data_IF_586520715981
#
_entry.id   IF_586520715981
#
_cell.length_a   1.000
_cell.length_b   1.000
_cell.length_c   1.000
_cell.angle_alpha   90.00
_cell.angle_beta   90.00
_cell.angle_gamma   90.00
#
_symmetry.space_group_name_H-M   'P 1'
#
loop_
_entity.id
_entity.type
_entity.pdbx_description
1 polymer ?
#
# COMPACT_ATOMS: atom_id res chain seq x y z
N UNK A 1 -33.57 -60.17 -14.53
CA UNK A 1 -34.60 -59.61 -13.07
C UNK A 1 -34.00 -59.57 -12.08
N UNK A 2 -33.74 -57.94 -11.74
CA UNK A 2 -34.07 -57.41 -10.32
C UNK A 2 -34.02 -56.11 -10.43
N UNK A 3 -35.53 -55.53 -10.22
CA UNK A 3 -35.47 -53.93 -10.22
C UNK A 3 -34.89 -53.73 -9.42
N UNK A 4 -33.97 -52.69 -9.26
CA UNK A 4 -33.75 -51.44 -8.28
C UNK A 4 -34.61 -50.61 -8.31
N UNK A 5 -35.51 -50.04 -6.83
CA UNK A 5 -36.60 -49.36 -6.73
C UNK A 5 -35.42 -48.34 -6.47
N UNK A 6 -35.70 -46.93 -7.20
CA UNK A 6 -35.22 -45.54 -6.85
C UNK A 6 -36.54 -45.08 -5.70
N UNK A 7 -35.95 -44.84 -4.50
CA UNK A 7 -36.33 -44.10 -3.80
C UNK A 7 -36.55 -42.30 -3.75
N UNK A 8 -37.29 -41.63 -4.41
CA UNK A 8 -37.62 -40.58 -4.67
C UNK A 8 -38.31 -39.97 -3.11
N UNK A 9 -37.35 -39.42 -1.95
CA UNK A 9 -38.45 -38.60 -0.67
C UNK A 9 -38.48 -37.36 -1.56
N UNK A 10 -40.13 -37.35 -1.65
CA UNK A 10 -40.22 -35.47 -2.08
C UNK A 10 -40.49 -34.81 -0.77
N UNK A 11 -39.02 -34.12 -0.31
CA UNK A 11 -39.28 -33.58 0.84
C UNK A 11 -40.85 -32.29 0.57
N UNK A 12 -41.80 -31.81 1.23
CA UNK A 12 -42.47 -31.14 1.46
C UNK A 12 -41.91 -29.80 2.46
N UNK A 13 -41.42 -29.13 1.20
CA UNK A 13 -41.37 -27.26 1.97
C UNK A 13 -43.12 -26.59 2.10
N UNK A 14 -42.75 -27.31 3.35
CA UNK A 14 -43.98 -25.96 4.30
C UNK A 14 -43.35 -24.51 4.23
N UNK A 15 -43.71 -23.66 3.38
CA UNK A 15 -43.60 -22.51 3.59
C UNK A 15 -44.59 -22.08 4.52
N UNK A 16 -44.19 -22.10 6.11
CA UNK A 16 -44.49 -21.24 6.90
C UNK A 16 -44.32 -19.38 6.48
N UNK A 17 -45.47 -18.73 5.94
CA UNK A 17 -45.21 -17.51 5.79
C UNK A 17 -45.76 -16.68 7.25
N UNK A 18 -44.58 -16.92 8.28
CA UNK A 18 -44.59 -15.96 9.30
C UNK A 18 -45.05 -14.28 8.80
N UNK A 19 -46.01 -13.49 10.02
CA UNK A 19 -45.50 -12.21 9.58
C UNK A 19 -44.15 -11.28 9.73
N UNK A 20 -43.77 -10.80 8.11
CA UNK A 20 -42.75 -9.98 8.29
C UNK A 20 -42.52 -8.86 9.42
N UNK A 21 -42.52 -9.53 10.38
CA UNK A 21 -41.46 -8.25 11.38
C UNK A 21 -40.68 -7.67 10.27
N UNK A 22 -41.21 -6.38 10.00
CA UNK A 22 -39.97 -5.17 9.32
C UNK A 22 -39.28 -5.14 10.34
N UNK A 23 -38.02 -5.79 10.78
CA UNK A 23 -36.73 -5.00 11.96
C UNK A 23 -36.39 -3.71 11.35
N UNK A 24 -37.92 -3.10 11.64
CA UNK A 24 -37.18 -1.40 11.93
C UNK A 24 -36.90 -1.37 13.27
N UNK A 25 -35.42 -0.76 13.75
CA UNK A 25 -34.83 -0.49 14.56
C UNK A 25 -33.78 -1.92 15.76
N UNK A 26 -32.74 -1.04 14.89
CA UNK A 26 -31.77 -1.01 15.41
C UNK A 26 -30.46 -0.29 14.53
N UNK A 27 -30.72 0.69 14.38
CA UNK A 27 -29.62 1.50 14.18
C UNK A 27 -29.63 3.25 14.15
N UNK A 28 -29.53 3.97 15.02
CA UNK A 28 -28.64 5.32 15.38
C UNK A 28 -27.70 5.14 16.24
N UNK A 29 -27.92 4.75 17.58
CA UNK A 29 -26.96 4.81 18.69
C UNK A 29 -25.56 3.86 19.12
N UNK A 30 -25.26 2.66 18.56
CA UNK A 30 -23.99 2.10 18.92
C UNK A 30 -22.86 3.22 17.97
N UNK A 31 -22.11 3.17 18.97
CA UNK A 31 -20.35 4.51 18.85
C UNK A 31 -19.71 3.54 19.71
N UNK A 32 -18.33 3.73 18.92
CA UNK A 32 -17.37 3.43 19.41
C UNK A 32 -16.52 4.11 20.23
N UNK A 33 -16.26 3.42 21.30
CA UNK A 33 -15.44 3.81 22.90
C UNK A 33 -13.95 3.48 22.97
N UNK A 34 -13.48 3.72 24.41
CA UNK A 34 -12.41 2.74 24.62
C UNK A 34 -12.83 1.72 24.64
N UNK A 35 -13.92 1.09 25.44
CA UNK A 35 -14.61 -0.05 26.12
C UNK A 35 -15.27 -1.02 25.18
N UNK A 36 -15.46 -0.83 23.80
CA UNK A 36 -15.24 -1.56 22.64
C UNK A 36 -14.78 -1.55 21.37
N UNK A 37 -13.80 -0.65 21.20
CA UNK A 37 -12.55 -0.67 20.14
C UNK A 37 -12.44 -1.30 19.67
N UNK A 38 -12.19 -2.79 20.41
CA UNK A 38 -12.02 -4.46 20.15
C UNK A 38 -13.15 -4.93 19.68
N UNK A 39 -13.85 -4.72 20.04
CA UNK A 39 -15.58 -5.55 19.83
C UNK A 39 -15.71 -5.25 17.94
N UNK A 40 -14.99 -7.30 17.58
CA UNK A 40 -15.10 -7.48 16.15
C UNK A 40 -16.86 -7.13 15.92
N UNK A 41 -17.71 -7.64 16.28
CA UNK A 41 -19.31 -7.20 16.11
C UNK A 41 -19.44 -6.05 16.33
N UNK A 42 -18.74 -5.18 17.10
CA UNK A 42 -19.36 -3.98 17.29
C UNK A 42 -18.72 -2.96 16.40
N UNK A 43 -17.39 -3.15 15.95
CA UNK A 43 -16.55 -2.40 14.99
C UNK A 43 -17.18 -1.99 13.41
N UNK A 44 -17.32 -3.84 12.92
CA UNK A 44 -18.16 -4.22 11.75
C UNK A 44 -19.39 -3.48 11.55
N UNK A 45 -20.27 -3.27 12.57
CA UNK A 45 -21.63 -2.64 12.90
C UNK A 45 -21.26 -0.83 12.39
N UNK A 46 -20.46 -0.42 13.08
CA UNK A 46 -20.15 0.91 13.18
C UNK A 46 -19.66 1.13 11.59
N UNK A 47 -18.83 0.29 11.21
CA UNK A 47 -17.83 0.35 9.94
C UNK A 47 -19.06 0.26 8.70
N UNK A 48 -20.31 -0.48 8.98
CA UNK A 48 -20.94 -0.80 7.50
C UNK A 48 -22.11 -0.30 7.84
N UNK A 49 -22.41 0.45 8.85
CA UNK A 49 -23.63 2.03 9.15
C UNK A 49 -22.92 3.31 8.84
N UNK A 50 -21.35 3.78 8.26
CA UNK A 50 -21.32 4.55 8.58
C UNK A 50 -20.07 4.26 7.09
N UNK A 51 -20.06 3.37 5.94
CA UNK A 51 -19.77 3.82 4.81
C UNK A 51 -19.28 4.69 4.03
N UNK A 52 -18.02 4.87 3.80
CA UNK A 52 -17.72 5.88 2.75
C UNK A 52 -16.48 7.18 4.03
N UNK A 53 -16.36 8.28 3.32
CA UNK A 53 -15.32 9.65 3.54
C UNK A 53 -16.08 9.84 4.79
N UNK A 54 -15.04 9.89 5.83
CA UNK A 54 -15.30 11.01 6.94
C UNK A 54 -14.28 12.17 7.32
N UNK A 55 -14.36 13.04 6.82
CA UNK A 55 -13.31 14.16 6.91
C UNK A 55 -12.46 14.15 7.93
N UNK A 56 -13.40 13.93 9.13
CA UNK A 56 -13.19 14.02 11.07
C UNK A 56 -12.43 12.63 10.93
N UNK A 57 -12.59 11.77 10.38
CA UNK A 57 -11.96 10.80 11.57
C UNK A 57 -10.62 10.73 10.20
N UNK A 58 -10.74 10.94 9.01
CA UNK A 58 -9.24 11.53 7.98
C UNK A 58 -8.62 12.44 8.54
N UNK A 59 -8.84 13.58 9.08
CA UNK A 59 -8.30 14.40 9.92
C UNK A 59 -7.69 14.08 11.00
N UNK A 60 -8.15 13.54 11.67
CA UNK A 60 -7.51 12.79 13.37
C UNK A 60 -6.39 11.71 12.60
N UNK A 61 -6.83 11.09 11.78
CA UNK A 61 -5.87 9.88 11.07
C UNK A 61 -4.44 10.38 10.76
N UNK A 62 -4.81 11.27 9.49
CA UNK A 62 -3.49 12.14 9.38
C UNK A 62 -2.61 12.96 10.61
N UNK A 63 -3.25 13.62 11.53
CA UNK A 63 -2.71 14.11 13.27
C UNK A 63 -1.94 13.26 13.56
N UNK A 64 -2.43 11.79 14.08
CA UNK A 64 -1.94 10.74 14.40
C UNK A 64 -0.85 10.31 13.55
N UNK A 65 -0.90 10.65 12.76
CA UNK A 65 0.49 9.85 11.33
C UNK A 65 1.41 10.85 11.62
N UNK A 66 1.17 11.96 11.72
CA UNK A 66 2.15 13.46 12.02
C UNK A 66 2.99 13.28 13.29
N UNK A 67 1.70 12.97 14.53
CA UNK A 67 2.70 12.78 15.69
C UNK A 67 3.19 11.69 15.91
N UNK A 68 2.95 10.28 15.19
CA UNK A 68 3.72 9.17 15.61
C UNK A 68 5.21 9.34 14.19
N UNK A 69 4.78 9.56 13.25
CA UNK A 69 6.17 9.82 12.33
C UNK A 69 7.26 10.99 12.13
N UNK A 70 6.29 12.13 12.44
CA UNK A 70 7.60 13.38 12.10
C UNK A 70 8.10 14.06 13.73
N UNK A 71 7.26 13.50 14.60
CA UNK A 71 6.96 14.01 15.99
C UNK A 71 7.58 12.94 17.05
N UNK A 72 7.55 11.40 16.43
CA UNK A 72 8.26 10.58 17.31
C UNK A 72 7.65 10.36 18.27
N UNK A 73 6.32 10.54 19.02
CA UNK A 73 5.40 10.40 19.95
C UNK A 73 4.96 9.37 19.73
N UNK A 74 4.64 8.47 19.74
CA UNK A 74 3.81 7.06 19.69
C UNK A 74 3.10 6.98 20.52
N UNK A 75 2.74 7.80 22.07
CA UNK A 75 2.10 7.36 23.03
C UNK A 75 0.85 8.26 22.58
N UNK A 76 0.96 9.89 21.94
CA UNK A 76 0.10 10.62 21.70
C UNK A 76 -0.33 10.18 20.44
N UNK A 77 0.38 9.77 19.36
CA UNK A 77 -0.34 9.25 18.21
C UNK A 77 -1.44 8.11 18.31
N UNK A 78 -1.39 7.30 19.59
CA UNK A 78 -2.35 5.97 19.92
C UNK A 78 -3.39 6.89 20.39
N UNK A 79 -3.44 7.95 21.10
CA UNK A 79 -4.26 8.65 21.67
C UNK A 79 -5.71 9.54 20.48
N UNK A 80 -4.68 9.53 19.43
CA UNK A 80 -5.00 10.31 18.05
C UNK A 80 -5.64 9.50 17.03
N UNK A 81 -4.92 8.64 17.13
CA UNK A 81 -5.87 7.25 16.39
C UNK A 81 -6.71 6.40 17.22
N UNK A 82 -7.21 6.00 18.22
CA UNK A 82 -8.59 6.13 19.20
C UNK A 82 -9.25 6.98 18.90
N UNK A 83 -9.08 8.21 19.00
CA UNK A 83 -10.15 9.25 18.58
C UNK A 83 -10.46 9.43 17.11
N UNK A 84 -9.45 8.88 15.66
CA UNK A 84 -9.68 8.79 14.40
C UNK A 84 -10.69 7.60 14.21
N UNK A 85 -10.54 6.57 14.87
CA UNK A 85 -11.26 5.22 14.76
C UNK A 85 -12.72 5.29 15.50
N UNK A 86 -13.11 6.54 16.47
CA UNK A 86 -14.14 6.58 17.47
C UNK A 86 -14.99 7.17 16.59
N UNK A 87 -14.67 8.03 15.59
CA UNK A 87 -14.77 8.99 14.21
C UNK A 87 -15.72 8.15 13.59
N UNK A 88 -14.56 7.44 12.94
CA UNK A 88 -15.20 5.74 11.85
C UNK A 88 -14.23 5.26 11.52
N UNK A 89 -14.57 4.14 12.41
CA UNK A 89 -13.49 2.96 12.16
C UNK A 89 -12.87 2.83 10.62
N UNK A 90 -11.62 2.59 10.19
CA UNK A 90 -10.49 2.11 9.40
C UNK A 90 -9.86 1.26 9.54
N UNK A 91 -9.38 0.33 8.66
CA UNK A 91 -8.54 -0.46 8.71
C UNK A 91 -7.31 -0.14 9.39
N UNK A 92 -7.04 0.91 8.26
CA UNK A 92 -5.51 1.65 8.46
C UNK A 92 -5.49 2.42 9.55
N UNK A 93 -6.11 2.47 10.10
CA UNK A 93 -6.20 3.15 11.30
C UNK A 93 -6.00 1.93 12.47
N UNK A 94 -6.63 1.52 12.79
CA UNK A 94 -6.26 0.23 13.24
C UNK A 94 -5.06 -0.32 13.43
N UNK A 95 -4.58 -1.09 12.21
CA UNK A 95 -3.14 -1.25 11.74
C UNK A 95 -2.27 -0.62 12.31
N UNK A 96 -1.98 1.15 11.61
CA UNK A 96 -1.36 2.17 12.42
C UNK A 96 -1.07 2.20 13.58
N UNK A 97 -2.38 2.20 14.03
CA UNK A 97 -2.11 2.28 15.71
C UNK A 97 -1.64 1.35 16.99
N UNK A 98 -1.59 -0.24 15.65
CA UNK A 98 -1.09 -1.39 16.23
C UNK A 98 0.37 -1.61 16.33
N UNK A 99 1.32 -0.64 15.63
CA UNK A 99 2.32 -0.34 15.59
C UNK A 99 2.77 0.41 16.47
N UNK A 100 2.36 1.45 16.41
CA UNK A 100 2.69 2.56 17.77
C UNK A 100 2.54 2.47 18.95
N UNK A 101 1.66 0.96 19.38
CA UNK A 101 1.23 0.46 20.19
C UNK A 101 2.51 -1.16 20.75
N UNK A 102 3.03 -1.36 19.70
CA UNK A 102 4.61 -1.81 19.77
C UNK A 102 5.75 -1.16 19.80
N UNK A 103 5.82 0.03 19.39
CA UNK A 103 6.60 0.84 19.09
C UNK A 103 7.08 1.24 21.48
N UNK A 104 5.44 1.54 22.10
CA UNK A 104 5.32 1.59 23.04
C UNK A 104 5.88 0.62 24.13
N UNK A 105 5.51 -1.20 23.42
CA UNK A 105 5.67 -2.31 24.35
C UNK A 105 4.16 -2.85 24.51
N UNK A 106 3.33 -2.03 24.16
CA UNK A 106 1.75 -2.51 24.35
C UNK A 106 1.78 -3.34 23.61
N UNK A 107 1.80 -4.25 23.39
CA UNK A 107 2.04 -5.81 22.27
C UNK A 107 0.68 -6.58 22.20
N UNK A 108 0.36 -6.99 23.45
CA UNK A 108 -1.48 -7.46 23.67
C UNK A 108 -2.33 -6.64 23.26
N UNK A 109 -2.56 -5.28 23.33
CA UNK A 109 -3.20 -4.11 22.32
C UNK A 109 -2.99 -3.96 21.25
N UNK A 110 -1.65 -4.25 20.50
CA UNK A 110 -1.18 -3.79 19.36
C UNK A 110 -1.88 -5.10 18.51
N UNK A 111 -1.81 -6.57 18.83
CA UNK A 111 -2.14 -8.00 18.43
C UNK A 111 -3.77 -7.83 18.07
N UNK A 112 -4.60 -6.88 19.45
CA UNK A 112 -5.93 -6.58 18.92
C UNK A 112 -6.30 -6.20 18.00
N UNK A 113 -5.42 -4.36 17.98
CA UNK A 113 -5.72 -3.81 16.81
C UNK A 113 -5.34 -4.21 15.30
N UNK A 114 -4.31 -5.28 15.03
CA UNK A 114 -4.20 -5.96 14.04
C UNK A 114 -5.34 -6.94 13.62
N UNK A 115 -5.44 -7.37 14.42
CA UNK A 115 -6.63 -8.62 14.61
C UNK A 115 -8.00 -7.87 13.62
N UNK A 116 -8.53 -6.18 14.34
CA UNK A 116 -9.39 -5.74 14.07
C UNK A 116 -8.99 -5.20 12.17
N UNK A 117 -8.02 -4.52 12.15
CA UNK A 117 -7.76 -4.08 10.33
C UNK A 117 -7.43 -5.76 9.79
N UNK A 118 -7.26 -6.61 10.18
CA UNK A 118 -7.59 -8.17 9.42
C UNK A 118 -9.08 -8.05 9.28
N UNK A 119 -10.16 -7.92 10.33
CA UNK A 119 -11.19 -8.04 10.30
C UNK A 119 -12.21 -6.75 9.35
N UNK A 120 -11.59 -5.86 9.19
CA UNK A 120 -11.72 -4.40 8.09
C UNK A 120 -11.22 -4.72 6.95
N UNK A 121 -10.57 -5.79 6.61
CA UNK A 121 -10.18 -6.46 5.37
C UNK A 121 -8.38 -5.17 4.71
N UNK A 122 -7.64 -4.68 5.91
CA UNK A 122 -6.59 -4.09 5.97
C UNK A 122 -5.75 -4.58 4.60
N UNK A 123 -5.44 -3.99 3.66
CA UNK A 123 -3.92 -4.10 2.76
C UNK A 123 -2.93 -3.52 2.63
N UNK A 124 -2.12 -3.85 2.79
CA UNK A 124 -1.21 -5.58 2.25
C UNK A 124 -1.61 -6.10 3.34
N UNK A 125 -1.74 -7.59 3.18
CA UNK A 125 -2.14 -8.65 4.49
C UNK A 125 -0.76 -9.21 5.07
N UNK A 126 0.19 -9.02 4.21
CA UNK A 126 1.33 -10.02 4.24
C UNK A 126 2.08 -9.13 5.44
N UNK A 127 2.20 -7.66 5.28
CA UNK A 127 2.25 -6.94 6.50
C UNK A 127 2.15 -7.13 7.90
N UNK A 128 0.61 -7.02 8.33
CA UNK A 128 -0.35 -7.36 9.06
C UNK A 128 0.79 -8.60 9.48
N UNK A 129 0.16 -9.91 9.04
CA UNK A 129 0.83 -11.03 9.27
C UNK A 129 1.63 -10.89 10.16
N UNK A 130 3.14 -10.61 8.93
CA UNK A 130 4.30 -10.12 9.44
C UNK A 130 4.37 -9.31 11.07
N UNK A 131 4.11 -8.05 11.00
CA UNK A 131 4.03 -7.79 12.41
C UNK A 131 3.38 -7.79 13.61
N UNK A 132 2.38 -9.49 13.52
CA UNK A 132 1.66 -10.17 14.67
C UNK A 132 2.82 -11.11 14.71
N UNK A 133 3.35 -11.90 13.73
CA UNK A 133 4.97 -12.81 14.64
C UNK A 133 6.03 -12.05 14.48
N UNK A 134 6.30 -10.61 14.70
CA UNK A 134 7.02 -10.07 15.46
C UNK A 134 6.65 -9.65 17.24
N UNK A 135 5.43 -9.33 16.96
CA UNK A 135 4.75 -9.28 18.36
C UNK A 135 4.70 -10.32 19.19
N UNK A 136 4.24 -11.87 18.44
CA UNK A 136 4.25 -13.52 18.76
C UNK A 136 5.71 -13.48 19.56
N UNK A 137 6.59 -13.32 18.45
CA UNK A 137 7.73 -13.38 18.83
C UNK A 137 8.79 -12.86 20.00
N UNK A 138 8.25 -11.19 20.05
CA UNK A 138 8.80 -10.23 21.33
C UNK A 138 7.78 -11.17 22.87
N UNK A 139 6.85 -11.39 22.58
CA UNK A 139 6.10 -12.36 23.75
C UNK A 139 6.26 -13.32 24.19
N UNK A 140 7.20 -14.12 22.96
CA UNK A 140 7.58 -15.47 23.54
C UNK A 140 7.12 -16.78 23.26
N UNK A 141 6.06 -15.95 22.51
CA UNK A 141 5.01 -17.19 21.19
C UNK A 141 5.33 -17.73 20.55
N UNK A 142 6.67 -18.61 20.53
CA UNK A 142 7.16 -18.82 19.04
C UNK A 142 6.38 -19.38 18.08
N UNK A 143 5.31 -20.55 18.59
CA UNK A 143 4.42 -21.38 17.73
C UNK A 143 3.47 -20.31 16.88
N UNK A 144 3.46 -19.14 17.12
CA UNK A 144 2.61 -18.48 16.64
C UNK A 144 3.36 -17.15 16.16
N UNK A 145 4.10 -17.10 16.39
CA UNK A 145 5.29 -16.50 15.23
C UNK A 145 5.42 -16.81 14.31
N UNK A 146 6.04 -18.34 14.02
CA UNK A 146 6.32 -18.94 13.24
C UNK A 146 5.13 -19.12 12.51
N UNK A 147 3.92 -19.26 12.94
CA UNK A 147 2.79 -19.47 11.84
C UNK A 147 2.86 -18.13 10.97
N UNK A 148 2.39 -16.74 11.89
CA UNK A 148 2.47 -16.06 11.29
C UNK A 148 3.57 -15.29 10.39
N UNK A 149 4.66 -15.59 10.44
CA UNK A 149 5.91 -15.34 9.60
C UNK A 149 5.86 -16.13 8.33
N UNK A 150 5.38 -17.44 8.82
CA UNK A 150 5.56 -18.41 7.22
C UNK A 150 4.35 -17.62 6.34
N UNK A 151 3.01 -17.34 7.23
CA UNK A 151 1.50 -16.91 6.55
C UNK A 151 2.09 -15.72 5.69
N UNK A 152 3.02 -14.73 6.16
CA UNK A 152 3.39 -13.25 5.99
C UNK A 152 4.14 -13.86 4.26
N UNK A 153 5.04 -14.88 4.47
CA UNK A 153 5.96 -15.16 3.62
C UNK A 153 5.14 -16.17 2.49
N UNK A 154 4.03 -16.56 2.66
CA UNK A 154 2.99 -17.09 1.31
C UNK A 154 2.30 -15.80 1.39
N UNK A 155 1.80 -14.90 2.06
CA UNK A 155 1.16 -13.84 1.32
C UNK A 155 2.34 -12.68 0.49
N UNK A 156 3.45 -13.05 0.51
CA UNK A 156 3.75 -12.52 -0.19
C UNK A 156 5.21 -11.47 0.31
N UNK A 157 5.43 -11.11 1.68
CA UNK A 157 6.39 -10.66 2.15
C UNK A 157 8.06 -11.38 1.77
N UNK A 158 8.07 -10.40 1.38
CA UNK A 158 9.69 -11.02 0.84
C UNK A 158 11.01 -9.89 1.19
N UNK A 159 10.87 -9.65 2.29
CA UNK A 159 11.81 -9.22 2.63
C UNK A 159 13.44 -9.68 3.75
N UNK A 160 13.40 -10.67 3.17
CA UNK A 160 14.27 -11.82 3.59
C UNK A 160 15.27 -11.51 4.49
N UNK A 161 16.10 -10.01 3.75
CA UNK A 161 17.47 -9.18 4.85
C UNK A 161 16.81 -8.76 5.87
N UNK A 162 15.42 -8.14 5.69
CA UNK A 162 14.94 -7.62 7.26
C UNK A 162 14.46 -8.81 8.26
N UNK A 163 14.16 -10.22 7.65
CA UNK A 163 14.09 -11.09 8.30
C UNK A 163 15.14 -11.60 9.15
N UNK A 164 16.12 -11.90 8.65
CA UNK A 164 17.21 -12.35 9.28
C UNK A 164 17.77 -11.19 10.64
N UNK A 165 17.72 -10.23 10.14
CA UNK A 165 17.98 -8.80 11.33
C UNK A 165 17.40 -8.17 11.90
N UNK A 166 15.62 -8.28 11.76
CA UNK A 166 14.85 -7.62 12.67
C UNK A 166 14.76 -8.08 14.09
N UNK A 167 15.06 -7.51 15.29
CA UNK A 167 15.11 -7.46 15.99
C UNK A 167 14.15 -8.03 17.16
N UNK A 168 12.71 -7.57 16.65
CA UNK A 168 11.59 -8.30 17.02
C UNK A 168 11.25 -10.22 17.23
N UNK A 169 11.86 -10.56 16.11
CA UNK A 169 12.52 -11.62 15.46
C UNK A 169 13.14 -12.51 16.29
N UNK A 170 14.13 -11.95 17.23
CA UNK A 170 15.26 -12.53 17.95
C UNK A 170 14.92 -13.59 18.66
N UNK A 171 13.56 -13.83 19.43
CA UNK A 171 13.32 -14.99 20.11
C UNK A 171 12.71 -16.38 19.18
N UNK A 172 12.19 -15.90 18.17
CA UNK A 172 11.87 -17.02 16.61
C UNK A 172 13.42 -17.43 16.35
N UNK A 173 14.49 -16.61 16.19
CA UNK A 173 15.84 -16.77 15.81
C UNK A 173 16.80 -17.69 16.75
N UNK A 174 16.30 -17.76 18.15
CA UNK A 174 17.06 -17.84 19.18
C UNK A 174 17.48 -19.38 19.25
N UNK A 175 16.70 -20.32 19.07
CA UNK A 175 16.14 -21.38 19.68
C UNK A 175 16.87 -22.21 18.69
N UNK A 176 17.12 -21.84 17.08
CA UNK A 176 17.77 -22.90 15.63
C UNK A 176 17.55 -22.01 14.52
N UNK A 177 18.80 -21.60 15.04
CA UNK A 177 18.68 -20.02 13.64
C UNK A 177 18.72 -21.08 12.21
N UNK A 178 19.13 -22.39 12.03
CA UNK A 178 19.12 -23.74 10.86
C UNK A 178 17.47 -23.40 10.48
N UNK A 179 16.97 -23.84 11.42
CA UNK A 179 15.61 -24.32 11.43
C UNK A 179 14.69 -23.07 10.59
N UNK A 180 15.24 -21.83 11.42
CA UNK A 180 14.44 -20.59 10.79
C UNK A 180 14.87 -20.19 9.64
N UNK A 181 16.03 -20.26 8.95
CA UNK A 181 16.60 -20.55 7.63
C UNK A 181 15.78 -21.27 6.86
N UNK A 182 15.66 -22.74 6.97
CA UNK A 182 15.04 -23.88 6.30
C UNK A 182 13.62 -23.52 6.23
N UNK A 183 12.86 -22.85 7.49
CA UNK A 183 11.26 -22.55 7.43
C UNK A 183 10.87 -21.43 6.67
N UNK A 184 12.06 -20.40 6.22
CA UNK A 184 11.98 -18.99 5.64
C UNK A 184 12.03 -19.61 3.71
N UNK A 185 13.14 -20.13 3.88
CA UNK A 185 13.17 -21.41 2.15
C UNK A 185 12.23 -22.28 2.22
N UNK A 186 11.42 -22.56 3.25
CA UNK A 186 10.69 -23.49 2.99
C UNK A 186 9.30 -23.20 2.30
N UNK A 187 8.52 -22.02 3.52
CA UNK A 187 7.70 -20.96 3.11
C UNK A 187 8.17 -20.23 1.74
N UNK A 188 9.05 -20.13 1.00
CA UNK A 188 9.43 -19.51 -0.22
C UNK A 188 9.47 -20.77 -1.14
N UNK A 189 9.17 -21.51 -0.98
CA UNK A 189 10.18 -23.02 -1.75
C UNK A 189 9.79 -23.27 -3.05
N UNK A 190 10.04 -22.42 -4.35
CA UNK A 190 10.28 -22.61 -5.11
C UNK A 190 11.47 -21.54 -5.56
N UNK A 191 12.25 -21.17 -4.59
CA UNK A 191 13.10 -20.45 -5.07
C UNK A 191 14.62 -20.69 -4.47
N UNK A 192 15.48 -21.06 -4.86
CA UNK A 192 17.19 -21.27 -4.82
C UNK A 192 17.90 -19.75 -4.35
N UNK A 193 17.46 -18.82 -4.69
CA UNK A 193 18.14 -17.98 -4.49
C UNK A 193 17.06 -16.58 -3.99
N UNK A 194 16.90 -16.16 -2.25
CA UNK A 194 16.04 -15.14 -2.24
C UNK A 194 15.86 -14.04 -2.24
N UNK A 195 17.15 -13.29 -3.13
CA UNK A 195 17.10 -12.35 -3.39
C UNK A 195 16.43 -11.94 -4.62
N UNK A 196 16.62 -12.76 -5.95
CA UNK A 196 15.80 -13.35 -7.16
C UNK A 196 14.05 -13.48 -6.83
N UNK A 197 14.01 -14.63 -5.67
CA UNK A 197 12.25 -14.36 -5.26
C UNK A 197 11.56 -13.36 -4.92
N UNK A 198 12.26 -12.49 -3.77
CA UNK A 198 11.81 -10.99 -3.49
C UNK A 198 12.05 -9.94 -4.94
N UNK A 199 12.78 -10.25 -5.87
CA UNK A 199 11.98 -9.53 -7.06
C UNK A 199 11.66 -10.07 -7.89
N UNK A 200 11.24 -11.44 -7.56
CA UNK A 200 10.11 -11.74 -8.65
C UNK A 200 8.75 -11.71 -8.38
N UNK A 201 8.45 -11.58 -6.95
CA UNK A 201 7.32 -11.52 -6.10
C UNK A 201 7.03 -10.06 -6.88
N UNK A 202 7.87 -8.80 -6.05
CA UNK A 202 7.86 -7.51 -6.20
C UNK A 202 7.42 -7.09 -7.77
N UNK A 203 8.44 -7.58 -8.96
CA UNK A 203 7.62 -7.34 -10.24
C UNK A 203 6.69 -7.97 -11.07
N UNK A 204 6.28 -8.89 -9.66
CA UNK A 204 5.08 -10.03 -10.39
C UNK A 204 4.17 -8.97 -10.54
N UNK A 205 3.46 -7.93 -9.14
CA UNK A 205 2.91 -7.33 -8.61
C UNK A 205 2.51 -6.28 -9.58
N UNK A 206 3.40 -5.74 -10.37
CA UNK A 206 2.80 -4.77 -12.03
C UNK A 206 2.33 -5.10 -12.69
N UNK A 207 0.96 -5.42 -12.94
CA UNK A 207 -0.10 -5.62 -14.01
C UNK A 207 0.52 -4.74 -15.15
N UNK A 208 0.53 -5.73 -16.48
CA UNK A 208 0.78 -4.73 -18.22
C UNK A 208 0.06 -3.61 -17.95
N UNK A 209 0.47 -2.63 -18.10
CA UNK A 209 -0.16 -1.51 -18.92
C UNK A 209 -0.85 -1.23 -19.84
N UNK A 210 -2.22 -0.76 -20.04
CA UNK A 210 -3.00 -0.60 -21.53
C UNK A 210 -2.68 0.72 -21.90
N UNK A 211 -1.94 0.43 -23.21
CA UNK A 211 -1.23 1.48 -24.06
C UNK A 211 -2.58 1.96 -25.31
N UNK A 212 -2.67 3.47 -24.95
CA UNK A 212 -1.49 4.29 -24.53
C UNK A 212 -1.68 4.59 -23.23
N UNK A 213 -1.01 4.74 -22.34
CA UNK A 213 -1.20 5.13 -20.94
C UNK A 213 -0.58 6.57 -20.58
N UNK A 214 -2.32 7.44 -20.24
CA UNK A 214 -1.94 8.41 -19.97
C UNK A 214 -2.32 8.78 -18.61
N UNK A 215 -0.52 9.47 -18.14
CA UNK A 215 -0.51 9.84 -16.44
C UNK A 215 -0.95 11.48 -16.17
N UNK A 216 -2.57 11.69 -16.65
CA UNK A 216 -2.24 12.94 -15.93
C UNK A 216 -3.43 13.27 -14.71
N UNK A 217 -3.43 14.56 -14.39
CA UNK A 217 -4.25 14.40 -12.99
C UNK A 217 -5.00 13.50 -12.89
N UNK A 218 -5.89 13.05 -13.68
CA UNK A 218 -7.14 12.37 -13.29
C UNK A 218 -6.87 10.72 -13.15
N UNK A 219 -5.52 10.48 -13.32
CA UNK A 219 -4.64 9.25 -13.05
C UNK A 219 -4.86 8.90 -11.29
N UNK A 220 -4.67 9.89 -10.94
CA UNK A 220 -4.88 10.02 -9.42
C UNK A 220 -5.90 9.09 -9.02
N UNK A 221 -6.65 9.28 -9.05
CA UNK A 221 -7.98 8.08 -8.99
C UNK A 221 -7.42 6.99 -8.87
N UNK A 222 -6.89 6.25 -9.43
CA UNK A 222 -6.38 4.64 -9.39
C UNK A 222 -5.29 4.56 -8.48
N UNK A 223 -5.31 5.49 -8.07
CA UNK A 223 -4.11 5.20 -6.36
C UNK A 223 -4.91 4.64 -5.70
N UNK A 224 -5.34 3.42 -5.49
CA UNK A 224 -6.49 2.92 -4.55
C UNK A 224 -5.19 2.11 -3.90
N UNK A 225 -5.84 1.54 -2.63
CA UNK A 225 -4.88 0.85 -1.27
C UNK A 225 -4.50 -0.67 -1.96
N UNK A 226 -5.45 -1.22 -2.79
CA UNK A 226 -4.58 -3.02 -3.73
C UNK A 226 -3.19 -2.58 -4.45
N UNK A 227 -3.12 -1.30 -4.76
CA UNK A 227 -1.85 -0.69 -5.61
C UNK A 227 -1.09 -0.03 -4.76
N UNK A 228 -0.58 -0.22 -3.37
CA UNK A 228 0.54 0.28 -2.30
C UNK A 228 1.37 -0.62 -2.51
N UNK A 229 2.46 -0.11 -2.67
CA UNK A 229 3.75 -0.67 -2.50
C UNK A 229 4.36 -1.00 -1.66
N UNK A 230 4.66 -2.06 -0.76
CA UNK A 230 5.37 -2.37 0.33
C UNK A 230 6.73 -1.55 0.75
N UNK A 231 6.77 -0.77 1.79
CA UNK A 231 8.37 -0.19 2.09
C UNK A 231 9.28 -1.19 2.46
N UNK A 232 9.27 -2.83 2.90
CA UNK A 232 10.00 -3.50 2.53
C UNK A 232 10.83 -4.03 0.78
N UNK A 233 10.27 -2.97 -0.22
CA UNK A 233 10.66 -3.12 -1.30
C UNK A 233 11.33 -1.77 -1.92
N UNK A 234 12.05 -0.89 -0.80
CA UNK A 234 12.71 0.14 -0.34
C UNK A 234 13.75 0.25 -1.59
N UNK A 235 14.50 -1.23 -1.78
CA UNK A 235 15.71 -1.35 -2.57
C UNK A 235 15.14 -1.00 -4.08
N UNK A 236 13.66 -1.40 -4.48
CA UNK A 236 13.14 -1.40 -5.66
C UNK A 236 12.34 -0.12 -6.13
N UNK A 237 12.30 0.86 -5.11
CA UNK A 237 11.65 2.43 -4.88
C UNK A 237 12.53 3.27 -3.84
N UNK A 238 13.57 3.70 -4.62
CA UNK A 238 14.27 4.40 -3.86
C UNK A 238 14.07 5.48 -3.18
N UNK A 239 13.40 6.39 -3.73
CA UNK A 239 12.58 7.21 -2.76
C UNK A 239 12.01 7.22 -1.32
N UNK A 240 11.71 5.83 -1.04
CA UNK A 240 11.42 5.34 0.13
C UNK A 240 12.34 5.58 1.41
N UNK A 241 13.66 5.32 0.42
CA UNK A 241 15.07 5.20 1.24
C UNK A 241 15.40 7.45 1.79
N UNK A 242 14.99 7.76 1.12
CA UNK A 242 14.92 9.40 1.29
C UNK A 242 14.34 10.05 3.00
N UNK A 243 13.50 8.81 3.37
CA UNK A 243 13.01 8.73 4.14
C UNK A 243 13.61 7.46 5.64
N UNK A 244 14.53 7.18 4.91
CA UNK A 244 15.35 6.05 5.74
C UNK A 244 15.82 6.28 7.01
N UNK A 245 16.01 7.37 7.31
CA UNK A 245 16.94 8.15 9.04
C UNK A 245 15.51 8.47 9.93
N UNK A 246 14.18 8.05 9.44
CA UNK A 246 12.96 8.31 10.17
C UNK A 246 12.17 6.98 10.04
N UNK A 247 11.30 6.88 10.94
CA UNK A 247 9.85 5.90 10.47
C UNK A 247 9.19 6.82 10.34
N UNK A 248 9.47 7.72 8.68
CA UNK A 248 8.16 7.66 8.37
C UNK A 248 7.86 7.77 7.22
N UNK A 249 6.71 7.01 7.10
CA UNK A 249 5.73 7.26 5.91
C UNK A 249 5.01 8.12 5.75
N UNK A 250 5.93 9.43 5.28
CA UNK A 250 5.23 10.68 4.92
C UNK A 250 4.84 10.43 3.66
N UNK A 251 5.01 9.53 2.91
CA UNK A 251 4.25 9.92 1.22
C UNK A 251 3.99 7.83 1.40
N UNK A 252 2.78 7.87 0.25
CA UNK A 252 2.57 6.16 0.02
C UNK A 252 2.75 6.34 -1.83
N UNK A 253 3.01 5.08 -1.64
CA UNK A 253 3.85 4.79 -3.24
C UNK A 253 2.81 3.29 -3.66
N UNK A 254 2.39 3.77 -4.95
CA UNK A 254 1.63 2.67 -5.76
C UNK A 254 1.87 2.10 -7.11
N UNK A 255 2.05 1.10 -7.24
CA UNK A 255 1.99 0.21 -8.39
C UNK A 255 1.04 1.31 -9.75
N UNK A 256 1.69 1.28 -10.36
CA UNK A 256 1.16 1.85 -11.85
C UNK A 256 0.70 0.70 -12.85
N UNK A 257 1.79 -0.05 -13.21
CA UNK A 257 1.95 -1.22 -13.60
C UNK A 257 3.56 -0.98 -14.50
N UNK A 258 3.24 -2.24 -15.38
CA UNK A 258 4.50 -3.04 -16.10
C UNK A 258 4.38 -2.45 -17.90
N UNK A 259 5.63 -1.75 -18.15
CA UNK A 259 5.82 -1.25 -19.14
C UNK A 259 6.18 -2.39 -20.21
N UNK A 260 7.57 -2.65 -20.08
CA UNK A 260 8.23 -3.16 -21.10
C UNK A 260 8.89 -4.54 -20.10
N UNK A 261 9.01 -5.79 -20.60
CA UNK A 261 9.67 -7.00 -20.03
C UNK A 261 10.39 -7.65 -21.36
N UNK A 262 11.79 -8.12 -21.04
CA UNK A 262 12.38 -9.14 -21.54
C UNK A 262 12.98 -10.02 -20.73
N UNK A 263 13.81 -10.70 -21.13
CA UNK A 263 14.52 -12.05 -20.53
C UNK A 263 15.92 -10.85 -19.83
N UNK A 264 16.18 -9.93 -20.28
CA UNK A 264 17.60 -9.07 -19.36
C UNK A 264 16.93 -8.21 -18.78
N UNK A 265 15.88 -7.17 -18.66
CA UNK A 265 15.32 -6.46 -18.17
C UNK A 265 13.38 -6.16 -18.08
N UNK A 266 13.08 -5.31 -17.28
CA UNK A 266 11.66 -5.06 -16.81
C UNK A 266 11.57 -3.66 -16.39
N UNK A 267 10.82 -2.98 -16.63
CA UNK A 267 10.63 -1.70 -17.07
C UNK A 267 9.15 -1.42 -16.17
N UNK A 268 9.01 -0.54 -14.98
CA UNK A 268 7.75 -0.53 -14.28
C UNK A 268 7.59 0.76 -14.16
N UNK A 269 6.70 0.79 -13.79
CA UNK A 269 5.92 2.44 -13.45
C UNK A 269 5.14 2.75 -12.21
N UNK A 270 5.42 3.75 -11.26
CA UNK A 270 5.06 3.57 -9.31
C UNK A 270 4.93 5.02 -9.19
N UNK A 271 3.96 5.72 -8.40
CA UNK A 271 3.73 6.86 -8.34
C UNK A 271 3.92 7.14 -6.77
N UNK A 272 4.28 8.30 -6.35
CA UNK A 272 4.31 8.80 -5.23
C UNK A 272 3.26 10.03 -4.64
N UNK A 273 2.76 9.51 -3.41
CA UNK A 273 1.49 11.05 -2.79
C UNK A 273 2.38 11.14 -1.75
N UNK A 274 2.54 12.41 -1.04
CA UNK A 274 2.89 12.78 0.07
C UNK A 274 1.48 13.10 0.81
N UNK A 275 1.36 12.29 2.13
CA UNK A 275 0.62 12.29 2.65
C UNK A 275 0.25 13.48 3.89
N UNK A 276 1.53 14.51 3.82
CA UNK A 276 2.01 15.26 5.33
C UNK A 276 2.12 16.95 4.21
N UNK A 277 2.19 17.35 2.93
CA UNK A 277 2.54 18.34 2.65
C UNK A 277 1.32 19.00 1.89
N UNK A 278 -0.06 19.01 2.07
CA UNK A 278 -1.13 19.55 1.50
C UNK A 278 -1.23 19.65 0.21
N UNK A 279 -0.87 18.57 -0.87
CA UNK A 279 -1.01 18.69 -2.16
C UNK A 279 -0.39 17.36 -3.00
N UNK A 280 -1.69 16.72 -2.95
CA UNK A 280 -1.23 15.26 -3.17
C UNK A 280 -1.65 15.05 -4.94
N UNK A 281 -0.65 15.89 -5.47
CA UNK A 281 -0.51 15.42 -7.15
C UNK A 281 0.31 14.26 -7.31
N UNK A 282 0.19 12.89 -7.30
CA UNK A 282 1.11 12.01 -7.48
C UNK A 282 2.34 12.41 -8.80
N UNK A 283 3.90 12.20 -8.09
CA UNK A 283 5.16 12.40 -8.87
C UNK A 283 5.16 10.68 -9.47
N UNK A 284 5.34 10.88 -10.91
CA UNK A 284 5.49 9.33 -10.98
C UNK A 284 6.56 9.24 -11.49
N UNK A 285 7.44 8.06 -11.45
CA UNK A 285 8.36 7.26 -11.89
C UNK A 285 8.70 6.19 -12.88
N UNK A 286 9.53 6.22 -14.33
CA UNK A 286 9.60 4.72 -14.88
C UNK A 286 10.61 4.71 -14.31
N UNK A 287 11.15 3.41 -14.43
CA UNK A 287 12.24 2.61 -13.91
C UNK A 287 12.61 1.35 -14.49
N UNK A 288 14.01 1.28 -14.60
CA UNK A 288 13.97 -0.10 -15.39
C UNK A 288 14.74 -0.54 -14.84
N UNK A 289 15.06 -2.14 -14.39
CA UNK A 289 15.78 -3.07 -13.33
C UNK A 289 16.62 -4.59 -14.13
N UNK A 290 17.51 -4.61 -14.41
CA UNK A 290 17.72 -6.12 -14.70
C UNK A 290 16.84 -7.28 -14.01
N UNK A 291 17.03 -8.38 -14.95
CA UNK A 291 16.47 -9.38 -13.95
C UNK A 291 16.97 -10.41 -12.63
N UNK A 292 17.92 -8.79 -11.57
CA UNK A 292 18.21 -9.40 -10.40
C UNK A 292 17.45 -8.63 -9.59
N UNK A 293 16.85 -7.41 -10.14
CA UNK A 293 16.07 -6.18 -9.55
C UNK A 293 17.13 -5.17 -9.41
N UNK A 294 18.47 -4.85 -9.99
CA UNK A 294 19.15 -4.01 -10.30
C UNK A 294 18.65 -3.05 -11.04
N UNK A 295 18.35 -1.73 -10.03
CA UNK A 295 18.01 -0.59 -11.36
C UNK A 295 19.40 -0.23 -12.04
N UNK A 296 18.70 -0.25 -13.80
CA UNK A 296 19.35 0.25 -14.69
C UNK A 296 19.17 1.95 -14.57
N UNK A 297 17.93 2.49 -14.96
CA UNK A 297 17.80 3.86 -15.38
C UNK A 297 16.41 3.88 -14.60
N UNK A 298 16.36 5.30 -14.23
CA UNK A 298 15.04 5.69 -13.62
C UNK A 298 15.08 7.24 -14.41
N UNK A 299 13.22 7.83 -14.74
CA UNK A 299 13.36 9.17 -15.40
C UNK A 299 11.99 9.25 -14.81
N UNK A 300 11.98 10.55 -14.15
CA UNK A 300 10.20 11.46 -13.75
C UNK A 300 9.87 11.52 -14.74
N UNK A 301 8.64 11.12 -14.92
CA UNK A 301 7.81 11.08 -15.88
C UNK A 301 6.37 11.97 -15.74
N UNK A 302 5.71 12.09 -14.68
CA UNK A 302 4.40 12.65 -14.39
C UNK A 302 4.95 13.68 -12.68
N UNK A 303 3.79 14.58 -12.59
CA UNK A 303 3.50 15.31 -11.10
C UNK A 303 4.98 16.64 -11.27
N UNK A 304 4.96 16.53 -10.16
CA UNK A 304 5.99 17.89 -9.99
C UNK A 304 6.18 17.77 -8.21
N UNK A 305 7.62 17.81 -7.59
CA UNK A 305 7.89 17.48 -6.76
C UNK A 305 8.20 18.94 -6.01
N UNK A 306 8.41 20.11 -6.11
CA UNK A 306 7.88 21.75 -5.36
C UNK A 306 7.46 22.18 -6.61
N UNK A 307 6.86 23.08 -6.29
CA UNK A 307 6.36 23.98 -7.40
C UNK A 307 6.84 24.77 -8.28
N UNK A 308 8.32 25.18 -7.75
CA UNK A 308 9.39 25.95 -8.81
C UNK A 308 9.63 24.89 -9.97
N UNK A 309 9.42 23.47 -9.62
CA UNK A 309 9.69 22.48 -10.76
C UNK A 309 8.42 22.52 -12.36
N UNK A 310 8.53 22.76 -13.21
CA UNK A 310 7.48 21.97 -14.31
C UNK A 310 6.71 20.67 -13.85
N UNK A 311 5.29 20.97 -13.88
CA UNK A 311 4.13 20.54 -14.01
C UNK A 311 4.13 19.56 -14.95
N UNK A 312 4.75 17.79 -15.15
CA UNK A 312 4.86 16.66 -15.94
C UNK A 312 3.33 16.01 -16.04
N UNK A 313 3.47 15.67 -17.32
CA UNK A 313 2.40 14.70 -17.77
C UNK A 313 2.77 13.56 -18.55
N UNK A 314 2.57 12.60 -18.45
CA UNK A 314 3.21 11.68 -19.23
C UNK A 314 2.12 10.70 -19.74
N UNK A 315 3.02 10.28 -21.32
CA UNK A 315 2.05 9.36 -22.09
C UNK A 315 2.98 8.46 -22.71
N UNK A 316 2.38 6.70 -22.39
CA UNK A 316 2.96 5.90 -22.97
C UNK A 316 2.61 5.33 -23.86
N UNK A 317 3.68 5.01 -24.90
CA UNK A 317 2.66 4.55 -26.71
C UNK A 317 2.71 3.10 -26.48
N UNK A 318 2.41 2.49 -27.31
CA UNK A 318 2.23 1.01 -27.50
C UNK A 318 4.04 0.71 -28.01
N UNK A 319 4.46 1.79 -28.84
CA UNK A 319 6.01 1.43 -29.41
C UNK A 319 6.74 1.70 -28.00
N UNK A 320 6.48 1.57 -26.74
CA UNK A 320 7.19 2.42 -25.54
C UNK A 320 7.76 3.38 -25.28
N UNK A 321 7.47 4.26 -26.52
CA UNK A 321 7.64 5.87 -26.43
C UNK A 321 7.91 6.26 -25.29
N UNK A 322 7.96 7.00 -24.19
CA UNK A 322 7.91 8.09 -23.39
C UNK A 322 7.38 9.34 -23.33
N UNK A 323 6.19 10.11 -23.40
CA UNK A 323 6.57 11.83 -23.96
C UNK A 323 5.76 12.09 -22.67
N UNK A 324 7.29 13.15 -22.59
CA UNK A 324 6.88 14.08 -21.08
C UNK A 324 6.22 15.31 -21.59
N UNK A 325 4.93 15.74 -21.53
CA UNK A 325 4.41 17.21 -21.10
C UNK A 325 4.87 17.91 -20.25
N UNK A 326 5.82 19.07 -20.66
CA UNK A 326 5.82 19.78 -18.93
C UNK A 326 5.37 21.26 -19.05
N UNK A 327 4.22 21.57 -18.19
CA UNK A 327 3.57 22.93 -17.74
C UNK A 327 3.85 23.78 -16.89
N UNK A 328 3.64 25.07 -17.13
CA UNK A 328 3.28 25.93 -15.83
C UNK A 328 2.15 25.91 -15.28
N UNK A 329 2.20 25.59 -14.60
CA UNK A 329 0.32 25.65 -13.37
C UNK A 329 0.57 26.75 -12.41
N UNK A 330 -0.67 27.91 -13.00
CA UNK A 330 -0.82 29.11 -12.14
C UNK A 330 -2.19 28.97 -11.23
N UNK A 331 -2.03 29.40 -10.12
CA UNK A 331 -3.56 28.72 -9.24
C UNK A 331 -3.84 30.18 -8.98
N UNK A 332 -5.34 30.08 -8.45
CA UNK A 332 -5.88 31.04 -7.96
C UNK A 332 -5.90 31.67 -6.53
N UNK A 333 -4.51 31.23 -6.05
CA UNK A 333 -4.57 31.44 -4.56
C UNK A 333 -2.85 31.44 -4.65
N UNK A 334 -2.39 32.82 -4.08
CA UNK A 334 -0.83 32.39 -4.17
C UNK A 334 -0.36 31.29 -2.82
N UNK A 335 0.17 30.08 -3.41
CA UNK A 335 0.48 29.21 -3.22
C UNK A 335 1.56 29.16 -2.18
N UNK A 336 2.56 29.82 -2.25
CA UNK A 336 3.56 30.06 -0.95
C UNK A 336 3.10 30.61 0.14
N UNK A 337 1.64 31.04 -0.02
CA UNK A 337 0.97 31.96 1.66
C UNK A 337 -0.24 30.90 1.97
N UNK A 338 -0.90 30.57 0.96
CA UNK A 338 -2.20 29.83 1.15
C UNK A 338 -2.08 28.42 1.14
N UNK A 339 -1.03 27.60 0.91
CA UNK A 339 -0.63 26.22 0.54
C UNK A 339 -1.33 26.11 -0.99
N UNK A 340 -2.05 24.54 -1.27
CA UNK A 340 -2.38 24.00 -2.13
C UNK A 340 -3.44 23.55 -1.94
N UNK A 341 -4.22 23.25 -0.47
CA UNK A 341 -5.73 22.78 -0.09
C UNK A 341 -6.91 23.71 -0.63
N UNK A 342 -7.26 23.53 -1.51
CA UNK A 342 -8.63 23.88 -2.00
C UNK A 342 -8.06 25.07 -3.11
N UNK A 343 -6.69 24.93 -3.14
CA UNK A 343 -6.56 26.06 -4.44
C UNK A 343 -6.32 25.29 -5.82
N UNK A 344 -7.53 26.25 -6.54
CA UNK A 344 -7.98 25.87 -7.87
C UNK A 344 -6.27 26.45 -8.79
N UNK A 345 -6.03 25.37 -9.83
CA UNK A 345 -5.86 25.81 -10.99
C UNK A 345 -6.54 26.82 -11.34
N UNK A 346 -5.50 27.84 -12.09
CA UNK A 346 -6.69 28.55 -12.82
C UNK A 346 -5.88 28.47 -14.28
N UNK A 347 -4.52 28.34 -14.38
CA UNK A 347 -3.99 27.68 -16.15
C UNK A 347 -3.05 27.01 -15.89
N UNK A 348 -2.78 26.42 -16.81
CA UNK A 348 -1.92 25.52 -17.41
C UNK A 348 -1.38 26.09 -18.80
N UNK A 349 0.37 26.23 -18.39
CA UNK A 349 0.80 26.75 -19.74
C UNK A 349 2.08 26.01 -20.22
N UNK A 350 1.71 25.86 -21.32
CA UNK A 350 2.78 24.49 -22.13
C UNK A 350 4.17 25.15 -21.51
N UNK A 351 5.38 24.39 -21.28
CA UNK A 351 6.74 24.75 -21.55
C UNK A 351 7.36 24.05 -22.77
N UNK A 352 6.68 22.71 -23.01
CA UNK A 352 7.51 21.53 -24.46
C UNK A 352 6.77 20.69 -23.45
N UNK A 353 7.63 19.61 -24.88
CA UNK A 353 7.73 17.96 -24.90
C UNK A 353 8.87 17.57 -25.10
N UNK A 354 9.85 16.36 -24.55
CA UNK A 354 9.97 15.85 -24.20
C UNK A 354 9.73 13.76 -24.90
N UNK A 355 10.96 13.57 -25.61
CA UNK A 355 10.21 12.09 -25.76
C UNK A 355 11.69 11.07 -25.65
N UNK A 356 11.33 10.20 -24.75
CA UNK A 356 12.12 9.29 -24.84
C UNK A 356 12.14 7.93 -24.83
N UNK A 357 12.94 6.94 -25.66
CA UNK A 357 13.44 5.62 -26.03
C UNK A 357 13.64 4.61 -24.77
N UNK A 358 13.01 3.43 -24.78
CA UNK A 358 13.69 2.56 -23.77
C UNK A 358 14.42 1.56 -24.70
N UNK A 359 15.83 1.56 -24.61
CA UNK A 359 16.70 0.39 -25.04
C UNK A 359 16.64 -0.73 -24.74
N UNK A 360 17.21 -1.81 -25.78
CA UNK A 360 17.00 -3.00 -25.25
C UNK A 360 17.83 -3.33 -23.91
N UNK A 361 19.26 -2.68 -23.69
CA UNK A 361 19.18 -2.77 -22.20
C UNK A 361 18.89 -2.31 -21.50
N UNK A 362 17.93 -1.93 -21.54
CA UNK A 362 16.62 -0.87 -20.13
C UNK A 362 16.97 0.89 -19.95
N UNK A 363 18.57 1.45 -20.70
CA UNK A 363 18.17 2.57 -20.39
C UNK A 363 17.39 3.63 -21.47
N UNK A 364 17.09 5.12 -20.63
CA UNK A 364 15.81 6.00 -21.51
C UNK A 364 17.14 7.15 -21.79
N UNK A 365 16.86 7.04 -23.56
CA UNK A 365 17.44 8.16 -24.03
C UNK A 365 16.56 8.88 -24.64
N UNK A 366 16.45 9.84 -24.33
CA UNK A 366 16.10 11.45 -25.25
C UNK A 366 16.19 11.44 -26.27
N UNK A 367 15.09 11.32 -27.13
CA UNK A 367 14.55 11.31 -28.85
C UNK A 367 15.15 12.83 -28.90
N UNK A 368 16.02 13.04 -29.62
CA UNK A 368 16.36 14.63 -30.04
C UNK A 368 15.21 14.99 -31.43
N UNK A 369 14.85 16.10 -31.25
CA UNK A 369 13.77 16.42 -32.13
C UNK A 369 14.61 16.23 -33.58
N UNK A 370 14.40 15.67 -34.84
CA UNK A 370 14.64 15.88 -35.73
C UNK A 370 13.98 16.83 -36.39
N UNK A 371 14.12 18.17 -35.83
CA UNK A 371 14.06 19.47 -36.52
C UNK A 371 14.14 19.18 -38.21
N UNK A 372 13.37 18.79 -38.83
CA UNK A 372 13.47 18.54 -40.29
C UNK A 372 14.41 19.28 -41.05
N UNK A 373 15.23 18.97 -41.44
CA UNK A 373 16.12 19.50 -43.25
C UNK A 373 14.88 19.89 -44.03
N UNK A 374 15.13 21.40 -43.73
CA UNK A 374 14.32 22.47 -44.60
C UNK A 374 13.80 22.07 -45.54
#
# INVERSE_FOLDING_TARGET
MRQLLLFVTTATLFACNGPSESKKGLSSDVTLTDRNLYSADTVMMVANANAGKNKEADKLFLQAIDVYRNKKDPSQAVALFKKSIQAQPQAKAYYEMGNALGDIGELKEGLQSYDIADILDYKPLNKLLYNKACYYSRLGDQEKAKTYLISAIEFGYGNIKNLQKDPDLNNLRKENGYAFNDMILTAMSGATDPDKLQWAVFSHEFAQVKFPLLLDMKYASNMTEDRIISYDNERYVPEMRDYAFSREVGAEYYRVGLVKANDSNRTLIYGVVDEMGGNTLPVYYIASFNNKGVLIDKLQIGGQKILKDPFKIATINANYDIEVASFQLTYEKDPDKEGYDDNKIREQKALGKDTYAIKEDGHFVKKDMVLGMR
#
